data_IF_698993190722
#
_entry.id   IF_698993190722
#
_cell.length_a   1.000
_cell.length_b   1.000
_cell.length_c   1.000
_cell.angle_alpha   90.00
_cell.angle_beta   90.00
_cell.angle_gamma   90.00
#
_symmetry.space_group_name_H-M   'P 1'
#
loop_
_entity.id
_entity.type
_entity.pdbx_description
1 polymer ?
#
# COMPACT_ATOMS: atom_id res chain seq x y z
N UNK A 1 -32.62 43.65 -26.69
CA UNK A 1 -31.62 42.91 -25.01
C UNK A 1 -32.65 42.10 -24.59
N UNK A 2 -32.69 40.92 -25.03
CA UNK A 2 -33.34 39.76 -23.89
C UNK A 2 -32.33 39.47 -22.94
N UNK A 3 -32.91 39.18 -21.57
CA UNK A 3 -32.05 39.12 -20.18
C UNK A 3 -32.37 37.83 -20.15
N UNK A 4 -31.32 36.51 -20.51
CA UNK A 4 -31.33 35.56 -19.96
C UNK A 4 -31.54 35.53 -18.39
N UNK A 5 -32.74 35.08 -17.83
CA UNK A 5 -32.67 34.70 -16.76
C UNK A 5 -31.80 34.09 -15.73
N UNK A 6 -31.09 33.69 -14.30
CA UNK A 6 -30.49 33.39 -13.79
C UNK A 6 -31.11 31.74 -13.29
N UNK A 7 -32.11 31.79 -13.73
CA UNK A 7 -33.19 30.36 -13.14
C UNK A 7 -32.22 29.03 -13.36
N UNK A 8 -31.92 28.92 -14.96
CA UNK A 8 -31.12 28.12 -15.07
C UNK A 8 -30.09 27.32 -14.78
N UNK A 9 -28.71 27.82 -14.31
CA UNK A 9 -27.74 27.77 -14.04
C UNK A 9 -27.47 26.96 -12.57
N UNK A 10 -28.74 28.22 -11.59
CA UNK A 10 -29.29 27.21 -10.35
C UNK A 10 -29.49 25.96 -10.29
N UNK A 11 -30.21 25.42 -11.84
CA UNK A 11 -30.30 24.22 -11.66
C UNK A 11 -29.36 22.84 -11.74
N UNK A 12 -28.74 23.32 -12.56
CA UNK A 12 -27.34 22.64 -12.59
C UNK A 12 -26.51 22.28 -12.02
N UNK A 13 -26.49 22.93 -10.88
CA UNK A 13 -25.50 23.13 -9.53
C UNK A 13 -26.40 22.09 -8.61
N UNK A 14 -27.60 22.40 -8.84
CA UNK A 14 -28.27 21.43 -7.61
C UNK A 14 -28.47 19.88 -7.96
N UNK A 15 -28.28 19.65 -9.46
CA UNK A 15 -28.20 18.43 -9.89
C UNK A 15 -26.96 17.98 -9.76
N UNK A 16 -25.95 18.72 -9.88
CA UNK A 16 -24.53 18.14 -9.39
C UNK A 16 -24.44 17.81 -7.89
N UNK A 17 -24.75 18.12 -7.46
CA UNK A 17 -24.68 18.19 -5.93
C UNK A 17 -25.70 16.86 -5.65
N UNK A 18 -26.65 16.70 -6.28
CA UNK A 18 -27.24 15.68 -5.88
C UNK A 18 -26.07 13.91 -5.81
N UNK A 19 -25.40 14.26 -7.17
CA UNK A 19 -25.04 13.24 -7.60
C UNK A 19 -23.79 12.75 -7.36
N UNK A 20 -23.26 13.59 -6.32
CA UNK A 20 -21.83 13.63 -5.58
C UNK A 20 -22.50 12.92 -4.06
N UNK A 21 -23.37 12.69 -3.64
CA UNK A 21 -23.79 12.14 -2.18
C UNK A 21 -23.86 10.69 -2.55
N UNK A 22 -23.67 9.70 -3.10
CA UNK A 22 -23.37 8.35 -2.93
C UNK A 22 -21.70 8.09 -2.45
N UNK A 23 -21.65 8.93 -1.40
CA UNK A 23 -20.07 7.96 -0.95
C UNK A 23 -21.02 6.97 -0.32
N UNK A 24 -20.17 5.65 -0.50
CA UNK A 24 -20.69 4.42 0.02
C UNK A 24 -20.59 4.91 1.32
N UNK A 25 -21.52 4.84 2.49
CA UNK A 25 -21.35 4.66 3.92
C UNK A 25 -20.97 3.23 4.03
N UNK A 26 -20.02 2.71 4.39
CA UNK A 26 -19.12 1.52 5.01
C UNK A 26 -19.93 1.50 6.35
N UNK A 27 -20.85 0.49 6.29
CA UNK A 27 -22.39 0.02 6.92
C UNK A 27 -21.09 -0.38 8.11
N UNK A 28 -20.54 -0.30 9.85
CA UNK A 28 -20.27 -1.25 10.58
C UNK A 28 -20.97 -1.75 10.94
N UNK A 29 -19.88 -2.81 10.93
CA UNK A 29 -21.03 -4.01 12.22
C UNK A 29 -21.01 -3.77 13.44
N UNK A 30 -22.10 -4.27 14.07
CA UNK A 30 -22.10 -4.54 15.78
C UNK A 30 -21.86 -5.76 16.46
N UNK A 31 -21.65 -6.10 17.32
CA UNK A 31 -21.45 -7.50 18.19
C UNK A 31 -23.39 -7.54 18.88
N UNK A 32 -24.37 -8.49 18.18
CA UNK A 32 -24.76 -8.72 18.61
C UNK A 32 -25.29 -9.66 19.90
N UNK A 33 -24.65 -10.84 19.82
CA UNK A 33 -24.65 -11.74 21.35
C UNK A 33 -23.10 -12.63 21.14
N UNK A 34 -22.44 -12.17 22.54
CA UNK A 34 -21.21 -13.47 22.58
C UNK A 34 -21.80 -14.44 23.34
N UNK A 35 -21.10 -15.84 23.50
CA UNK A 35 -21.15 -16.82 24.07
C UNK A 35 -20.34 -17.89 23.98
N UNK A 36 -20.32 -18.21 25.52
CA UNK A 36 -18.94 -19.31 25.94
C UNK A 36 -19.74 -20.65 25.90
N UNK A 37 -18.99 -22.03 25.34
CA UNK A 37 -18.99 -23.01 25.43
C UNK A 37 -17.71 -23.72 26.37
N UNK A 38 -17.99 -24.29 27.34
CA UNK A 38 -16.87 -25.04 27.91
C UNK A 38 -16.72 -25.98 27.78
N UNK A 39 -15.65 -26.97 27.24
CA UNK A 39 -14.83 -28.12 26.92
C UNK A 39 -14.18 -28.47 27.94
N UNK A 40 -13.80 -29.75 28.10
CA UNK A 40 -12.84 -30.52 29.08
C UNK A 40 -11.29 -30.10 28.13
N UNK A 41 -11.05 -29.70 27.28
CA UNK A 41 -9.86 -29.22 26.26
C UNK A 41 -9.61 -28.32 26.13
N UNK A 42 -10.87 -27.40 25.95
CA UNK A 42 -11.10 -26.02 25.64
C UNK A 42 -12.01 -25.45 26.22
N UNK A 43 -11.94 -23.42 25.51
CA UNK A 43 -13.09 -23.11 25.76
C UNK A 43 -13.28 -22.21 24.36
N UNK A 44 -14.61 -22.38 23.68
CA UNK A 44 -14.92 -21.47 22.67
C UNK A 44 -15.91 -20.80 22.97
N UNK A 45 -15.38 -19.25 22.46
CA UNK A 45 -16.10 -18.20 22.80
C UNK A 45 -17.20 -18.25 20.89
N UNK A 46 -18.08 -17.27 20.70
CA UNK A 46 -18.90 -17.14 19.91
C UNK A 46 -19.31 -15.88 20.43
N UNK A 47 -19.14 -15.32 18.65
CA UNK A 47 -19.88 -13.53 18.88
C UNK A 47 -20.28 -13.43 17.44
N UNK A 48 -21.63 -13.33 17.77
CA UNK A 48 -22.65 -13.23 16.36
C UNK A 48 -22.64 -11.57 16.16
N UNK A 49 -22.58 -11.42 14.75
CA UNK A 49 -22.72 -9.78 14.40
C UNK A 49 -23.59 -9.71 13.51
N UNK A 50 -23.92 -8.28 13.74
CA UNK A 50 -25.08 -7.88 12.78
C UNK A 50 -24.62 -7.48 10.93
N UNK A 51 -23.52 -7.56 10.67
CA UNK A 51 -22.74 -7.52 9.55
C UNK A 51 -21.44 -8.53 9.46
N UNK A 52 -21.03 -8.91 8.07
CA UNK A 52 -19.60 -8.93 7.94
C UNK A 52 -19.01 -8.28 8.84
N UNK A 53 -17.83 -9.12 9.30
CA UNK A 53 -16.34 -8.23 9.38
C UNK A 53 -15.64 -9.01 8.79
N UNK A 54 -14.40 -7.76 8.51
CA UNK A 54 -13.05 -8.87 8.24
C UNK A 54 -12.10 -9.50 9.17
N UNK A 55 -11.24 -10.42 8.23
CA UNK A 55 -10.02 -10.92 9.44
C UNK A 55 -9.18 -9.43 9.57
N UNK A 56 -8.77 -8.42 8.87
CA UNK A 56 -7.85 -7.53 9.41
C UNK A 56 -8.16 -6.82 10.54
N UNK A 57 -10.17 -6.73 10.51
CA UNK A 57 -10.32 -6.18 11.85
C UNK A 57 -10.14 -6.92 13.26
N UNK A 58 -9.67 -8.13 13.03
CA UNK A 58 -9.67 -8.92 14.41
C UNK A 58 -8.67 -9.21 14.74
N UNK A 59 -8.08 -8.75 15.85
CA UNK A 59 -6.58 -9.87 16.72
C UNK A 59 -7.04 -10.30 17.93
N UNK A 60 -6.63 -11.47 18.04
CA UNK A 60 -6.67 -11.79 19.75
C UNK A 60 -5.17 -12.67 19.62
N UNK A 61 -4.49 -12.37 21.20
CA UNK A 61 -3.32 -13.10 21.55
C UNK A 61 -3.49 -13.41 23.22
N UNK A 62 -2.75 -14.02 23.16
CA UNK A 62 -2.45 -14.99 24.50
C UNK A 62 -1.63 -13.68 25.40
N UNK A 63 -1.85 -13.52 26.21
CA UNK A 63 -0.87 -12.46 27.50
C UNK A 63 -0.50 -12.91 29.01
N UNK A 64 0.13 -13.18 29.24
CA UNK A 64 0.73 -13.58 30.46
C UNK A 64 -0.16 -14.92 30.46
N UNK A 65 -0.06 -15.97 29.45
CA UNK A 65 -0.31 -17.20 29.53
C UNK A 65 -1.79 -17.73 30.56
N UNK A 66 -2.28 -16.85 31.44
CA UNK A 66 -3.47 -16.48 31.67
C UNK A 66 -4.78 -15.71 31.04
N UNK A 67 -4.23 -14.60 30.32
CA UNK A 67 -5.10 -13.38 29.73
C UNK A 67 -5.01 -13.51 28.71
N UNK A 68 -6.60 -13.68 28.11
CA UNK A 68 -6.54 -13.35 26.07
C UNK A 68 -7.13 -12.39 26.00
N UNK A 69 -6.44 -11.60 25.48
CA UNK A 69 -6.89 -10.10 24.92
C UNK A 69 -7.68 -10.37 23.39
N UNK A 70 -8.53 -9.95 22.79
CA UNK A 70 -9.50 -10.23 21.42
C UNK A 70 -9.61 -8.48 21.31
N UNK A 71 -9.48 -7.83 20.04
CA UNK A 71 -9.82 -6.84 20.14
C UNK A 71 -10.75 -6.90 18.24
N UNK A 72 -11.43 -6.46 18.56
CA UNK A 72 -12.42 -5.84 17.09
C UNK A 72 -12.24 -4.57 16.97
N UNK A 73 -12.44 -4.23 15.51
CA UNK A 73 -11.41 -2.71 14.72
C UNK A 73 -12.85 -2.40 14.18
N UNK A 74 -13.08 -1.39 13.77
CA UNK A 74 -14.06 -0.39 13.00
C UNK A 74 -15.33 -1.32 12.87
N UNK A 75 -16.04 -1.18 14.65
CA UNK A 75 -17.34 -1.90 14.83
C UNK A 75 -17.95 -0.77 15.47
N UNK A 76 -19.40 -1.04 15.38
CA UNK A 76 -20.31 -0.04 16.51
C UNK A 76 -20.30 -0.51 17.72
N UNK A 77 -20.02 0.31 19.15
CA UNK A 77 -20.13 0.09 20.17
C UNK A 77 -21.17 -1.10 20.41
N UNK A 78 -21.28 -1.78 20.89
CA UNK A 78 -22.50 -3.27 21.16
C UNK A 78 -23.00 -2.87 22.44
N UNK A 79 -24.11 -3.40 22.66
CA UNK A 79 -25.11 -3.17 23.80
C UNK A 79 -24.65 -3.74 25.12
N UNK A 80 -24.56 -3.14 26.26
CA UNK A 80 -24.04 -3.24 27.50
C UNK A 80 -23.85 -4.50 27.96
N UNK A 81 -25.52 -5.62 27.59
CA UNK A 81 -25.29 -6.99 27.71
C UNK A 81 -24.51 -7.81 26.53
N UNK A 82 -24.44 -7.49 25.87
CA UNK A 82 -24.21 -8.45 24.73
C UNK A 82 -22.98 -9.84 25.40
N UNK A 83 -22.22 -9.53 26.74
CA UNK A 83 -21.17 -10.65 26.88
C UNK A 83 -22.37 -11.67 28.54
N UNK A 84 -23.53 -11.08 28.22
CA UNK A 84 -23.81 -11.57 29.55
C UNK A 84 -23.78 -13.88 29.37
N UNK A 85 -23.80 -13.45 28.73
CA UNK A 85 -23.56 -15.32 28.16
C UNK A 85 -22.29 -15.97 28.10
N UNK A 86 -21.14 -15.16 28.63
CA UNK A 86 -20.20 -15.45 28.57
C UNK A 86 -19.36 -15.95 29.82
N UNK A 87 -20.18 -16.67 30.77
CA UNK A 87 -19.99 -16.63 32.05
C UNK A 87 -19.22 -18.89 32.30
N UNK A 88 -19.24 -19.19 31.82
CA UNK A 88 -18.73 -20.26 31.78
C UNK A 88 -17.39 -20.32 32.42
N UNK A 89 -16.95 -20.93 33.49
CA UNK A 89 -16.20 -21.86 34.19
C UNK A 89 -14.95 -22.29 32.92
N UNK A 90 -13.76 -22.00 32.52
CA UNK A 90 -12.86 -21.19 33.77
C UNK A 90 -13.12 -19.91 33.28
N UNK A 91 -13.63 -18.87 32.64
CA UNK A 91 -13.81 -17.45 32.31
C UNK A 91 -13.60 -17.24 34.22
N UNK A 92 -12.65 -15.86 34.78
CA UNK A 92 -12.82 -15.31 35.85
C UNK A 92 -13.42 -14.26 35.85
N UNK A 93 -13.11 -13.52 34.81
CA UNK A 93 -12.92 -12.58 34.82
C UNK A 93 -13.34 -11.84 33.29
N UNK A 94 -13.63 -10.39 32.60
CA UNK A 94 -13.94 -10.11 31.56
C UNK A 94 -13.91 -8.51 31.35
N UNK A 95 -12.86 -7.78 30.93
CA UNK A 95 -12.60 -6.26 30.90
C UNK A 95 -12.77 -6.23 30.04
N UNK A 96 -13.67 -4.69 29.89
CA UNK A 96 -14.02 -4.72 28.45
C UNK A 96 -13.25 -3.09 28.29
N UNK A 97 -12.98 -2.56 27.40
CA UNK A 97 -12.08 -1.29 26.62
C UNK A 97 -12.80 -0.97 25.48
N UNK A 98 -13.36 0.42 25.23
CA UNK A 98 -14.03 1.21 24.10
C UNK A 98 -13.37 2.30 23.63
N UNK A 99 -12.79 2.39 22.46
CA UNK A 99 -11.68 3.48 21.98
C UNK A 99 -12.06 3.53 20.60
N UNK A 100 -12.39 4.59 20.04
CA UNK A 100 -12.51 5.08 18.30
C UNK A 100 -12.93 3.41 17.73
N UNK A 101 -13.86 3.59 17.61
CA UNK A 101 -14.57 2.36 16.55
C UNK A 101 -13.82 0.92 17.07
N UNK A 102 -13.23 1.09 18.45
CA UNK A 102 -12.45 -0.40 18.80
C UNK A 102 -13.29 -1.25 20.21
N UNK A 103 -13.26 -2.02 20.01
CA UNK A 103 -13.58 -2.89 21.30
C UNK A 103 -12.52 -4.18 21.93
N UNK A 104 -12.03 -3.62 23.27
CA UNK A 104 -11.20 -4.58 23.53
C UNK A 104 -11.28 -5.78 24.57
N UNK A 105 -11.38 -7.12 24.07
CA UNK A 105 -11.71 -7.69 25.19
C UNK A 105 -10.51 -8.38 26.21
N UNK A 106 -11.11 -8.42 27.40
CA UNK A 106 -9.59 -9.26 28.16
C UNK A 106 -10.42 -10.11 28.84
N UNK A 107 -9.68 -11.22 28.40
CA UNK A 107 -10.70 -12.74 29.22
C UNK A 107 -9.64 -13.21 30.44
N UNK A 108 -10.23 -13.12 31.29
CA UNK A 108 -9.19 -13.76 32.26
C UNK A 108 -9.43 -15.05 32.82
N UNK A 109 -8.62 -15.74 32.47
CA UNK A 109 -8.79 -17.67 32.41
C UNK A 109 -8.40 -17.96 34.15
N UNK A 110 -8.87 -18.98 34.77
CA UNK A 110 -8.50 -19.72 35.81
C UNK A 110 -7.54 -21.06 35.16
N UNK A 111 -7.51 -21.24 34.33
CA UNK A 111 -6.77 -22.25 33.61
C UNK A 111 -5.84 -21.77 32.24
N UNK A 112 -4.61 -21.67 32.61
CA UNK A 112 -3.39 -21.49 31.15
C UNK A 112 -3.71 -21.83 30.07
N UNK A 113 -3.59 -20.83 29.39
CA UNK A 113 -3.85 -20.81 27.91
C UNK A 113 -2.76 -21.43 27.04
N UNK A 114 -2.64 -21.99 26.39
CA UNK A 114 -1.45 -22.77 25.18
C UNK A 114 -1.57 -22.52 24.39
N UNK A 115 -2.81 -22.44 23.51
CA UNK A 115 -3.18 -21.76 22.18
C UNK A 115 -4.33 -20.95 22.25
N UNK A 116 -4.49 -20.49 20.89
CA UNK A 116 -5.38 -19.53 20.77
C UNK A 116 -5.97 -19.56 18.68
N UNK A 117 -6.95 -19.71 18.77
CA UNK A 117 -7.17 -19.92 17.62
C UNK A 117 -8.89 -19.08 17.17
N UNK A 118 -8.55 -17.92 16.48
CA UNK A 118 -9.50 -16.91 16.23
C UNK A 118 -9.64 -17.46 14.25
N UNK A 119 -11.24 -17.65 14.26
CA UNK A 119 -11.63 -18.31 13.14
C UNK A 119 -12.81 -17.76 12.43
N UNK A 120 -13.13 -17.00 11.29
CA UNK A 120 -14.33 -16.23 10.53
C UNK A 120 -15.31 -17.35 10.11
N UNK A 121 -16.46 -17.15 10.75
CA UNK A 121 -17.64 -18.16 10.04
C UNK A 121 -18.71 -17.64 9.33
N UNK A 122 -19.10 -17.93 8.35
CA UNK A 122 -20.75 -17.62 7.92
C UNK A 122 -20.17 -16.50 6.84
N UNK A 123 -19.22 -16.19 6.18
CA UNK A 123 -18.72 -15.36 5.66
C UNK A 123 -18.66 -13.98 6.36
N UNK A 124 -18.08 -14.01 7.71
CA UNK A 124 -17.59 -13.08 8.71
C UNK A 124 -18.80 -12.88 9.25
N UNK A 125 -20.20 -12.99 9.44
CA UNK A 125 -20.91 -12.44 10.42
C UNK A 125 -21.05 -13.41 12.11
N UNK A 126 -19.82 -14.61 11.64
CA UNK A 126 -19.81 -15.31 13.50
C UNK A 126 -18.27 -15.42 13.25
N UNK A 127 -18.00 -14.73 14.30
CA UNK A 127 -16.54 -14.67 15.35
C UNK A 127 -16.54 -16.33 16.02
N UNK A 128 -15.56 -17.18 15.85
CA UNK A 128 -15.10 -18.08 16.39
C UNK A 128 -13.68 -17.86 17.17
N UNK A 129 -13.79 -18.19 18.37
CA UNK A 129 -12.60 -17.89 19.07
C UNK A 129 -12.74 -19.80 20.25
N UNK A 130 -11.35 -20.30 19.84
CA UNK A 130 -10.82 -21.11 20.56
C UNK A 130 -9.79 -21.54 21.07
N UNK A 131 -9.33 -21.41 22.67
CA UNK A 131 -8.57 -21.30 23.61
C UNK A 131 -8.50 -22.76 24.31
N UNK A 132 -7.66 -23.65 23.61
CA UNK A 132 -7.25 -24.86 24.32
C UNK A 132 -5.86 -24.49 25.62
N UNK A 133 -6.31 -25.21 26.46
CA UNK A 133 -5.23 -25.10 27.52
C UNK A 133 -4.06 -25.63 27.22
N UNK A 134 -3.13 -25.10 28.06
CA UNK A 134 -2.02 -25.43 28.23
C UNK A 134 -1.26 -27.05 28.01
N UNK A 135 -2.45 -28.14 28.97
CA UNK A 135 -2.02 -28.87 29.53
C UNK A 135 -2.55 -30.14 28.32
N UNK A 136 -3.18 -29.26 27.28
CA UNK A 136 -3.67 -30.04 26.13
C UNK A 136 -3.14 -29.54 24.74
N UNK A 137 -2.15 -28.73 25.12
CA UNK A 137 -1.22 -28.47 23.27
C UNK A 137 0.04 -29.28 23.46
N UNK A 138 0.16 -30.03 22.96
CA UNK A 138 1.33 -31.04 22.31
C UNK A 138 1.80 -30.35 21.67
N UNK A 139 3.37 -30.16 22.76
CA UNK A 139 4.62 -29.38 21.76
C UNK A 139 4.33 -29.81 20.10
N UNK A 140 4.64 -28.68 19.24
CA UNK A 140 4.47 -29.11 17.73
C UNK A 140 6.03 -29.91 17.96
N UNK A 141 5.63 -31.27 18.07
CA UNK A 141 6.43 -31.68 17.12
C UNK A 141 7.49 -30.86 15.76
N UNK A 142 8.40 -30.59 15.57
CA UNK A 142 8.57 -30.32 14.26
C UNK A 142 8.86 -31.05 13.55
N UNK A 143 8.14 -31.09 12.91
CA UNK A 143 7.48 -32.75 11.70
C UNK A 143 8.56 -31.67 10.48
N UNK A 144 9.43 -31.49 10.20
CA UNK A 144 9.89 -30.92 8.71
C UNK A 144 9.05 -31.56 7.91
N UNK A 145 7.76 -30.67 7.49
CA UNK A 145 7.35 -31.51 6.48
C UNK A 145 7.76 -31.73 5.26
N UNK A 146 8.47 -32.59 4.91
CA UNK A 146 9.20 -33.17 4.12
C UNK A 146 7.76 -33.67 3.04
N UNK A 147 7.63 -32.73 2.23
CA UNK A 147 6.86 -33.35 0.94
C UNK A 147 7.92 -33.64 0.02
N UNK A 148 8.09 -35.10 0.02
CA UNK A 148 8.92 -35.66 -1.42
C UNK A 148 8.17 -34.77 -2.56
N UNK A 149 8.84 -33.99 -3.16
CA UNK A 149 8.35 -33.65 -5.00
C UNK A 149 8.58 -35.84 -5.52
N UNK A 150 7.63 -35.94 -6.17
CA UNK A 150 7.98 -37.21 -6.75
C UNK A 150 9.22 -37.49 -7.31
N UNK A 151 9.77 -38.51 -6.75
CA UNK A 151 11.45 -38.71 -6.83
C UNK A 151 11.86 -38.45 -8.05
N UNK A 152 11.41 -38.42 -9.53
CA UNK A 152 11.88 -37.96 -10.68
C UNK A 152 12.31 -36.53 -10.85
N UNK A 153 12.04 -35.12 -10.10
CA UNK A 153 11.81 -34.21 -9.49
C UNK A 153 12.52 -33.80 -8.72
N UNK A 154 12.93 -34.55 -7.60
CA UNK A 154 13.74 -34.22 -6.43
C UNK A 154 14.93 -33.66 -7.05
N UNK A 155 15.20 -32.24 -7.29
CA UNK A 155 16.62 -31.23 -7.29
C UNK A 155 16.99 -31.59 -5.63
N UNK A 156 18.27 -31.66 -5.34
CA UNK A 156 18.48 -31.40 -4.01
C UNK A 156 19.07 -30.07 -3.85
N UNK A 157 18.02 -29.19 -3.26
CA UNK A 157 18.47 -27.60 -3.01
C UNK A 157 18.88 -27.63 -2.01
N UNK A 158 20.64 -26.95 -2.58
CA UNK A 158 21.84 -27.40 -1.08
C UNK A 158 21.26 -25.86 -0.15
N UNK A 159 21.22 -25.38 0.91
CA UNK A 159 21.42 -24.50 1.34
C UNK A 159 22.65 -23.23 0.80
N UNK A 160 22.20 -22.52 0.98
CA UNK A 160 22.79 -21.57 0.15
C UNK A 160 23.76 -21.00 1.17
N UNK A 161 25.10 -21.25 1.20
CA UNK A 161 26.32 -21.16 2.04
C UNK A 161 26.87 -19.83 2.57
N UNK A 162 25.88 -18.96 2.12
CA UNK A 162 25.94 -17.43 2.92
C UNK A 162 24.94 -16.64 2.53
N UNK A 163 24.32 -15.60 3.15
CA UNK A 163 23.51 -15.03 3.29
C UNK A 163 23.36 -14.07 1.88
N UNK A 164 24.42 -13.66 1.35
CA UNK A 164 24.70 -13.02 -0.01
C UNK A 164 24.35 -13.88 -1.27
N UNK A 165 24.72 -15.54 -1.35
CA UNK A 165 24.16 -16.41 -2.26
C UNK A 165 22.43 -16.77 -2.15
N UNK A 166 21.90 -16.46 -1.10
CA UNK A 166 20.32 -16.66 -1.09
C UNK A 166 19.66 -15.49 -1.45
N UNK A 167 19.81 -14.56 -2.17
CA UNK A 167 19.69 -12.98 -2.93
C UNK A 167 18.84 -13.66 -4.03
N UNK A 168 17.81 -13.77 -4.64
CA UNK A 168 17.69 -13.71 -5.91
C UNK A 168 18.33 -12.51 -6.85
N UNK A 169 18.93 -12.63 -7.63
CA UNK A 169 19.47 -11.69 -8.54
C UNK A 169 18.56 -10.60 -9.08
N UNK A 170 18.56 -9.18 -9.04
CA UNK A 170 17.87 -8.24 -9.56
C UNK A 170 18.45 -7.87 -10.43
N UNK A 171 18.34 -8.08 -11.79
CA UNK A 171 18.43 -7.36 -12.79
C UNK A 171 18.12 -6.82 -13.92
N UNK A 172 18.68 -5.74 -14.76
CA UNK A 172 17.83 -4.30 -15.64
C UNK A 172 18.20 -4.84 -17.34
N UNK A 173 17.22 -5.00 -18.10
CA UNK A 173 17.49 -5.31 -19.48
C UNK A 173 17.28 -3.59 -19.52
N UNK A 174 18.18 -3.31 -20.24
CA UNK A 174 17.87 -1.57 -20.74
C UNK A 174 17.94 -1.97 -22.62
N UNK A 175 16.73 -1.48 -23.21
CA UNK A 175 16.97 -1.92 -24.57
C UNK A 175 17.20 -0.13 -25.31
N UNK A 176 17.73 0.19 -25.99
CA UNK A 176 17.88 1.34 -26.83
C UNK A 176 17.55 1.40 -27.89
N UNK A 177 16.99 2.60 -28.93
CA UNK A 177 16.72 2.56 -29.58
C UNK A 177 17.89 3.23 -31.07
N UNK A 178 18.76 3.38 -30.59
CA UNK A 178 20.30 4.14 -30.89
C UNK A 178 21.71 3.68 -30.39
N UNK A 179 22.61 3.16 -31.57
CA UNK A 179 23.53 2.18 -31.27
C UNK A 179 24.51 3.48 -30.78
N UNK A 180 25.54 2.56 -29.70
CA UNK A 180 27.01 3.51 -29.18
C UNK A 180 26.27 4.91 -28.16
N UNK A 181 25.52 4.73 -27.60
CA UNK A 181 24.80 5.89 -26.63
C UNK A 181 25.44 4.94 -25.28
N UNK A 182 26.22 5.67 -24.92
CA UNK A 182 26.66 5.45 -23.14
C UNK A 182 25.44 5.64 -21.82
N UNK A 183 25.09 4.10 -21.23
CA UNK A 183 24.25 4.14 -20.58
C UNK A 183 24.62 4.13 -19.41
N UNK A 184 24.25 4.78 -18.31
CA UNK A 184 24.64 5.09 -16.61
C UNK A 184 23.22 4.94 -15.92
N UNK A 185 24.09 3.95 -14.97
CA UNK A 185 22.39 3.54 -14.05
C UNK A 185 23.48 3.93 -12.49
N UNK A 186 22.50 5.09 -12.14
CA UNK A 186 23.24 5.40 -10.38
C UNK A 186 24.47 5.86 -10.58
N UNK A 187 24.54 6.92 -11.44
CA UNK A 187 25.52 8.06 -12.14
C UNK A 187 26.77 7.11 -12.40
N UNK A 188 27.11 5.17 -12.37
CA UNK A 188 27.96 4.87 -13.00
C UNK A 188 28.06 4.44 -14.19
N UNK A 189 28.84 4.64 -15.25
CA UNK A 189 28.68 3.93 -16.56
C UNK A 189 28.38 2.28 -16.51
N UNK A 190 27.67 1.80 -17.31
CA UNK A 190 27.81 -0.11 -17.19
C UNK A 190 27.89 -0.29 -19.00
N UNK A 191 27.67 0.74 -20.24
CA UNK A 191 28.54 -0.07 -21.40
C UNK A 191 27.76 1.20 -22.37
N UNK A 192 27.83 0.67 -23.38
CA UNK A 192 27.01 1.17 -24.70
C UNK A 192 26.15 0.29 -25.12
N UNK A 193 25.69 1.07 -25.79
CA UNK A 193 24.19 1.12 -26.50
C UNK A 193 24.69 -0.32 -27.61
N UNK A 194 23.89 -1.69 -28.16
CA UNK A 194 23.28 -2.29 -27.12
C UNK A 194 23.39 -2.93 -25.97
N UNK A 195 23.40 -2.98 -25.26
CA UNK A 195 24.17 -3.88 -24.22
C UNK A 195 23.98 -5.22 -24.28
N UNK A 196 25.56 -6.20 -24.08
CA UNK A 196 25.53 -7.25 -24.12
C UNK A 196 24.58 -8.13 -23.64
N UNK A 197 24.78 -8.04 -22.37
CA UNK A 197 24.23 -8.40 -20.93
C UNK A 197 23.11 -7.65 -19.78
N UNK A 198 22.55 -8.11 -19.29
CA UNK A 198 21.40 -7.36 -18.32
C UNK A 198 22.15 -6.70 -17.27
N UNK A 199 22.51 -5.58 -16.48
CA UNK A 199 23.02 -5.07 -15.53
C UNK A 199 22.34 -5.75 -14.27
N UNK A 200 23.68 -6.26 -13.59
CA UNK A 200 22.76 -6.40 -12.15
C UNK A 200 22.86 -5.28 -11.44
N UNK A 201 21.37 -5.18 -10.53
CA UNK A 201 21.36 -4.07 -9.77
C UNK A 201 20.80 -4.29 -8.24
N UNK A 202 20.73 -3.52 -7.50
CA UNK A 202 20.47 -4.13 -6.06
C UNK A 202 19.10 -3.79 -5.94
N UNK A 203 18.00 -3.93 -5.09
CA UNK A 203 16.59 -3.76 -5.47
C UNK A 203 16.45 -2.61 -4.78
N UNK A 204 15.68 -1.66 -5.23
CA UNK A 204 15.06 -0.28 -5.13
C UNK A 204 15.19 1.05 -6.19
N UNK A 205 15.07 1.96 -6.25
CA UNK A 205 15.34 2.74 -6.60
C UNK A 205 16.00 3.00 -7.83
N UNK A 206 16.57 2.97 -8.94
CA UNK A 206 17.68 2.92 -9.57
C UNK A 206 17.26 4.45 -10.77
N UNK A 207 18.32 5.32 -11.10
CA UNK A 207 18.03 6.21 -12.12
C UNK A 207 19.00 5.86 -13.21
N UNK A 208 18.02 5.18 -14.36
CA UNK A 208 19.36 5.11 -15.23
C UNK A 208 18.68 6.36 -17.13
N UNK A 209 20.25 6.57 -17.49
CA UNK A 209 19.65 7.37 -18.44
C UNK A 209 21.24 7.40 -19.44
N UNK A 210 21.45 8.54 -19.91
CA UNK A 210 22.41 8.90 -20.94
C UNK A 210 24.09 9.88 -20.68
N UNK A 211 23.40 10.36 -19.30
CA UNK A 211 23.63 11.33 -18.75
C UNK A 211 23.76 11.07 -17.18
N UNK A 212 25.33 11.49 -17.00
CA UNK A 212 25.87 11.83 -15.38
C UNK A 212 25.15 12.70 -14.42
N UNK A 213 24.84 12.98 -13.57
CA UNK A 213 24.52 13.46 -12.19
C UNK A 213 25.04 14.58 -11.87
N UNK A 214 26.61 14.65 -12.63
CA UNK A 214 27.37 16.10 -12.45
C UNK A 214 26.87 17.11 -13.09
N UNK A 215 25.80 16.82 -14.41
CA UNK A 215 25.64 17.88 -15.02
C UNK A 215 24.42 18.88 -14.55
N UNK A 216 23.59 18.31 -13.92
CA UNK A 216 22.16 18.48 -13.70
C UNK A 216 22.11 19.22 -12.22
N UNK A 217 23.36 19.52 -11.63
CA UNK A 217 23.46 19.86 -10.05
C UNK A 217 23.97 21.58 -10.23
N UNK A 218 23.83 22.59 -11.15
CA UNK A 218 24.68 24.14 -10.91
C UNK A 218 23.36 24.42 -10.03
N UNK A 219 23.32 25.09 -8.85
CA UNK A 219 21.98 25.20 -8.18
C UNK A 219 22.54 27.11 -8.35
N UNK A 220 23.32 27.50 -8.86
CA UNK A 220 23.92 28.69 -9.46
C UNK A 220 23.72 28.59 -11.10
N UNK A 221 22.92 28.14 -11.75
CA UNK A 221 22.45 28.48 -12.44
C UNK A 221 20.92 29.63 -13.11
N UNK A 222 21.60 30.78 -13.14
CA UNK A 222 21.07 31.42 -13.79
C UNK A 222 20.60 32.25 -14.69
N UNK A 223 21.00 32.01 -16.14
CA UNK A 223 20.63 31.84 -17.34
C UNK A 223 19.43 31.16 -17.24
N UNK A 224 18.28 31.75 -18.25
CA UNK A 224 17.07 30.68 -18.77
C UNK A 224 17.68 29.56 -19.86
N UNK A 225 18.66 29.82 -20.56
CA UNK A 225 19.22 28.76 -20.89
C UNK A 225 19.95 27.68 -20.59
N UNK A 226 20.76 27.98 -19.43
CA UNK A 226 21.44 26.89 -18.48
C UNK A 226 20.47 26.28 -17.92
N UNK A 227 19.06 26.82 -17.21
CA UNK A 227 18.13 26.20 -16.60
C UNK A 227 17.51 25.38 -17.70
N UNK A 228 16.46 25.64 -18.85
CA UNK A 228 16.54 24.80 -20.52
C UNK A 228 17.81 23.50 -20.00
N UNK A 229 18.63 23.68 -20.48
CA UNK A 229 19.82 22.55 -20.41
C UNK A 229 19.51 21.28 -19.35
N UNK A 230 19.81 22.24 -18.08
CA UNK A 230 19.63 21.21 -17.15
C UNK A 230 18.48 20.26 -16.89
N UNK A 231 16.63 21.20 -17.42
CA UNK A 231 15.84 20.73 -17.29
C UNK A 231 16.08 19.25 -18.52
N UNK A 232 17.13 19.82 -19.66
CA UNK A 232 16.79 18.53 -20.47
C UNK A 232 17.25 17.39 -19.95
N UNK A 233 18.27 17.50 -19.72
CA UNK A 233 19.23 16.34 -18.80
C UNK A 233 18.44 15.78 -18.03
N UNK A 234 17.62 16.30 -17.05
CA UNK A 234 16.85 15.86 -16.68
C UNK A 234 15.54 15.05 -17.05
N UNK A 235 15.01 15.32 -18.18
CA UNK A 235 14.39 14.65 -19.10
C UNK A 235 15.04 13.29 -19.98
N UNK A 236 15.86 13.08 -19.90
CA UNK A 236 16.98 12.06 -20.33
C UNK A 236 16.97 10.74 -19.34
N UNK A 237 16.62 10.92 -18.47
CA UNK A 237 16.72 9.72 -17.29
C UNK A 237 15.49 9.38 -16.88
N UNK A 238 15.32 8.25 -16.68
CA UNK A 238 14.31 7.32 -16.43
C UNK A 238 14.32 6.34 -14.52
N UNK A 239 13.54 7.49 -13.70
CA UNK A 239 13.54 5.91 -12.49
C UNK A 239 12.73 5.10 -12.48
N UNK A 240 13.56 3.92 -12.16
CA UNK A 240 12.60 2.88 -12.06
C UNK A 240 12.98 1.93 -10.71
N UNK A 241 11.71 1.40 -10.37
CA UNK A 241 12.05 0.66 -8.96
C UNK A 241 12.12 -0.53 -9.75
N UNK A 242 13.24 -1.08 -8.57
CA UNK A 242 13.34 -3.03 -8.99
C UNK A 242 12.99 -3.52 -7.44
N UNK A 243 12.14 -4.95 -7.92
CA UNK A 243 12.02 -5.86 -6.37
C UNK A 243 13.37 -6.46 -5.92
N UNK A 244 13.28 -7.10 -5.31
CA UNK A 244 14.31 -8.32 -4.78
C UNK A 244 13.71 -9.24 -6.15
N UNK A 245 15.03 -10.05 -6.20
CA UNK A 245 15.13 -10.97 -7.26
C UNK A 245 14.31 -10.93 -8.82
N UNK A 246 13.52 -9.55 -8.99
CA UNK A 246 13.18 -9.34 -10.16
C UNK A 246 14.09 -9.24 -11.78
N UNK A 247 13.47 -9.68 -12.63
CA UNK A 247 13.92 -9.27 -14.31
C UNK A 247 13.05 -7.98 -14.69
N UNK A 248 13.81 -6.48 -14.74
CA UNK A 248 12.89 -5.83 -15.23
C UNK A 248 13.27 -5.37 -16.45
N UNK A 249 12.55 -4.90 -17.86
CA UNK A 249 13.35 -4.39 -18.72
C UNK A 249 12.72 -3.12 -19.12
N UNK A 250 13.46 -2.38 -19.19
CA UNK A 250 13.03 -1.20 -19.52
C UNK A 250 13.84 -0.69 -21.03
N UNK A 251 12.91 0.64 -21.90
CA UNK A 251 13.17 0.98 -23.03
C UNK A 251 13.83 2.41 -22.81
N UNK A 252 14.99 2.60 -23.27
CA UNK A 252 15.12 3.81 -23.30
C UNK A 252 15.34 4.77 -24.69
N UNK A 253 14.50 5.55 -25.42
CA UNK A 253 14.38 5.96 -26.30
C UNK A 253 15.10 7.39 -26.60
N UNK A 254 16.06 7.42 -27.20
CA UNK A 254 16.72 8.89 -27.84
C UNK A 254 16.01 9.28 -28.52
N UNK A 255 15.83 8.98 -29.79
CA UNK A 255 15.33 9.88 -31.21
C UNK A 255 13.88 10.88 -30.46
N UNK A 256 13.20 10.28 -29.42
CA UNK A 256 12.06 10.88 -28.91
C UNK A 256 12.08 11.80 -28.14
N UNK A 257 13.61 11.92 -27.05
CA UNK A 257 13.88 13.07 -26.41
C UNK A 257 13.96 14.17 -26.84
N UNK A 258 14.74 14.28 -28.64
CA UNK A 258 15.36 15.29 -29.19
C UNK A 258 13.15 16.37 -29.28
N UNK A 259 12.76 15.30 -29.81
CA UNK A 259 11.07 15.91 -30.27
C UNK A 259 10.41 16.23 -28.79
N UNK A 260 10.88 15.54 -27.71
CA UNK A 260 10.24 16.59 -26.25
C UNK A 260 11.08 17.86 -25.73
N UNK A 261 12.29 17.49 -25.77
CA UNK A 261 12.97 19.03 -25.76
C UNK A 261 12.51 20.36 -26.52
N UNK A 262 12.33 19.91 -27.95
CA UNK A 262 11.58 20.77 -28.86
C UNK A 262 10.36 21.03 -28.02
N UNK A 263 9.66 20.28 -27.81
CA UNK A 263 8.25 20.43 -27.18
C UNK A 263 8.03 21.59 -25.70
N UNK A 264 9.16 20.97 -25.47
CA UNK A 264 9.30 21.24 -23.50
C UNK A 264 9.84 23.03 -24.43
N UNK A 265 10.43 23.46 -24.86
CA UNK A 265 10.88 24.79 -25.18
C UNK A 265 9.49 25.78 -25.91
N UNK A 266 8.87 24.99 -26.93
CA UNK A 266 7.53 25.41 -27.73
C UNK A 266 6.78 26.00 -26.36
N UNK A 267 6.44 25.23 -25.51
CA UNK A 267 5.41 25.26 -24.57
C UNK A 267 5.84 26.47 -23.60
N UNK A 268 7.47 26.33 -23.53
CA UNK A 268 7.13 27.41 -22.52
C UNK A 268 7.50 28.99 -22.71
N UNK A 269 8.05 29.32 -24.27
CA UNK A 269 7.53 30.41 -25.36
C UNK A 269 6.06 30.34 -25.28
N UNK A 270 4.96 29.60 -25.34
CA UNK A 270 3.72 30.03 -25.68
C UNK A 270 3.20 29.77 -24.49
N UNK A 271 3.65 29.73 -23.12
CA UNK A 271 3.34 30.38 -21.76
C UNK A 271 3.76 31.16 -21.53
N UNK A 272 4.71 31.42 -21.54
CA UNK A 272 5.36 32.92 -21.48
C UNK A 272 4.62 34.23 -22.27
N UNK A 273 3.99 33.49 -23.08
CA UNK A 273 2.97 34.52 -24.49
C UNK A 273 1.76 34.50 -23.63
N UNK A 274 1.02 33.59 -23.43
CA UNK A 274 0.02 33.43 -23.06
C UNK A 274 -0.41 34.01 -21.56
N UNK A 275 0.64 33.82 -20.73
CA UNK A 275 0.62 34.31 -19.49
C UNK A 275 0.69 35.80 -19.08
N UNK A 276 1.57 36.49 -19.82
CA UNK A 276 1.70 37.77 -20.42
C UNK A 276 0.68 38.73 -20.93
N UNK A 277 -0.25 37.78 -21.36
CA UNK A 277 -1.52 38.26 -22.32
C UNK A 277 -2.48 37.95 -20.85
N UNK A 278 -2.47 37.43 -20.50
CA UNK A 278 -3.75 37.15 -18.71
C UNK A 278 -3.40 38.16 -18.23
N UNK A 279 -1.86 38.73 -17.90
CA UNK A 279 -1.76 39.11 -17.03
C UNK A 279 -1.81 40.86 -17.66
N UNK A 280 -1.56 41.02 -18.36
CA UNK A 280 -2.19 42.07 -19.11
C UNK A 280 -3.64 42.44 -19.11
N UNK A 281 -4.21 41.46 -19.63
CA UNK A 281 -5.96 41.57 -19.59
C UNK A 281 -6.31 41.69 -17.85
N UNK A 282 -6.12 41.62 -17.20
CA UNK A 282 -6.27 41.46 -15.94
C UNK A 282 -6.06 42.91 -15.19
N UNK A 283 -4.83 43.40 -15.29
CA UNK A 283 -4.35 44.71 -15.25
C UNK A 283 -5.38 45.66 -16.37
N UNK A 284 -5.77 45.57 -17.02
CA UNK A 284 -7.05 46.48 -18.05
C UNK A 284 -7.88 45.75 -17.50
N UNK A 285 -8.66 44.90 -16.95
CA UNK A 285 -9.79 44.56 -16.33
C UNK A 285 -10.18 45.37 -14.56
N UNK A 286 -8.65 45.36 -14.06
CA UNK A 286 -8.66 45.97 -12.74
C UNK A 286 -8.75 47.86 -13.00
N UNK A 287 -7.98 48.05 -14.39
CA UNK A 287 -8.02 49.81 -14.31
C UNK A 287 -9.33 50.09 -14.85
N UNK A 288 -10.33 49.11 -15.35
CA UNK A 288 -11.64 49.57 -16.07
C UNK A 288 -12.69 49.37 -14.75
N UNK A 289 -12.51 48.44 -13.48
CA UNK A 289 -13.27 48.00 -12.52
C UNK A 289 -13.17 49.22 -11.39
N UNK A 290 -11.88 50.25 -11.43
CA UNK A 290 -11.27 51.17 -10.39
C UNK A 290 -12.04 52.67 -11.04
N UNK A 291 -13.08 52.89 -11.80
CA UNK A 291 -13.66 54.18 -12.07
C UNK A 291 -15.01 54.05 -12.29
#
# INVERSE_FOLDING_TARGET
>A
MKTTSPKFAMRGFILWLLILGSLMSQEMPTIDIANSESGETNIKLNFFLSKPIQRTDIAGWIEQENWFILNFYHIIQPDSGFIRNLTSYPIQDIQQDWSNNSLQLSFHSARKIGSSDVVLHDNGQKVFVVLTYADFVRPKDVNPSFVFPNLKDAQKISHPTSWKDARERTTLEIICDTDDLPIYVDNQLVGHSPLEHPVDVLPGWHKVGYFTEEYSRDPNARTSKEKMMNDILVMGRLDVFVDDGKHETIVLNYQTLDDDVIDYNMRFQLGSVAGFSIFALMILLMSWGLT
#
